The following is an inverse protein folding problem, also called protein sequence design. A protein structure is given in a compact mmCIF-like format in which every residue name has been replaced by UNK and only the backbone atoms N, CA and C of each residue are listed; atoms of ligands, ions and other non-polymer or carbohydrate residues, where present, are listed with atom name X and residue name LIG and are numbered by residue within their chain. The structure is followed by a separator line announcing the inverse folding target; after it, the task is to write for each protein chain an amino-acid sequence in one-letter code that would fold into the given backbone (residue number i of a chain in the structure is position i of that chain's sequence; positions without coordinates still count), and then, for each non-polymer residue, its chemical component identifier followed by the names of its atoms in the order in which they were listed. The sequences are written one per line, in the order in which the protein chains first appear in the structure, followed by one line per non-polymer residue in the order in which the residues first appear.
data_IF_993786137738
#
_entry.id   IF_993786137738
#
_cell.length_a   1.000
_cell.length_b   1.000
_cell.length_c   1.000
_cell.angle_alpha   90.00
_cell.angle_beta   90.00
_cell.angle_gamma   90.00
#
_symmetry.space_group_name_H-M   'P 1'
#
loop_
_entity.id
_entity.type
_entity.pdbx_description
1 polymer ?
#
# COMPACT_ATOMS: atom_id res chain seq x y z
N UNK A 1 -15.75 20.23 -28.89
CA UNK A 1 -15.83 21.11 -27.60
C UNK A 1 -15.07 20.65 -26.59
N UNK A 2 -13.87 20.92 -25.89
CA UNK A 2 -13.91 20.70 -24.39
C UNK A 2 -14.70 21.18 -23.90
N UNK A 3 -15.06 19.79 -22.78
CA UNK A 3 -15.85 19.74 -21.35
C UNK A 3 -15.05 20.81 -20.69
N UNK A 4 -16.35 21.79 -20.53
CA UNK A 4 -15.58 23.08 -19.92
C UNK A 4 -16.09 22.99 -18.55
N UNK A 5 -16.84 21.65 -17.86
CA UNK A 5 -17.06 21.07 -16.80
C UNK A 5 -15.43 21.13 -15.54
N UNK A 6 -15.20 21.86 -15.02
CA UNK A 6 -13.87 22.00 -13.96
C UNK A 6 -14.53 20.54 -12.99
N UNK A 7 -12.98 19.81 -12.60
CA UNK A 7 -12.75 18.49 -11.43
C UNK A 7 -13.81 18.61 -10.32
N UNK A 8 -14.79 18.08 -10.11
CA UNK A 8 -15.61 18.21 -8.82
C UNK A 8 -14.41 18.09 -8.03
N UNK A 9 -14.38 18.94 -6.81
CA UNK A 9 -13.60 18.78 -5.89
C UNK A 9 -14.29 17.72 -4.76
N UNK A 10 -13.31 17.26 -4.10
CA UNK A 10 -13.39 16.37 -2.68
C UNK A 10 -13.31 16.59 -1.60
N UNK A 11 -14.73 16.45 -1.08
CA UNK A 11 -14.96 17.27 0.73
C UNK A 11 -13.84 16.09 1.58
N UNK A 12 -13.36 17.50 2.21
CA UNK A 12 -12.45 16.73 2.85
C UNK A 12 -13.07 17.20 4.75
N UNK A 13 -12.41 16.52 5.88
CA UNK A 13 -12.04 17.74 6.99
C UNK A 13 -11.54 19.14 7.05
N UNK A 14 -11.54 19.80 8.02
CA UNK A 14 -10.72 20.92 7.84
C UNK A 14 -9.37 20.47 8.61
N UNK A 15 -8.59 21.20 7.87
CA UNK A 15 -7.06 20.63 7.95
C UNK A 15 -6.72 21.32 10.10
N UNK A 16 -7.30 21.47 10.40
CA UNK A 16 -6.71 21.70 12.20
C UNK A 16 -7.54 20.93 12.62
N UNK A 17 -8.77 20.46 12.31
CA UNK A 17 -9.52 19.22 12.81
C UNK A 17 -8.94 17.91 12.92
N UNK A 18 -8.68 17.45 11.32
CA UNK A 18 -8.28 15.98 10.83
C UNK A 18 -6.72 16.01 11.42
N UNK A 19 -6.25 17.17 12.23
CA UNK A 19 -4.63 16.75 12.52
C UNK A 19 -4.85 15.90 13.86
N UNK A 20 -6.31 16.41 14.72
CA UNK A 20 -6.42 15.82 15.88
C UNK A 20 -7.07 14.35 16.41
N UNK A 21 -7.51 14.33 15.05
CA UNK A 21 -8.38 12.53 15.34
C UNK A 21 -8.32 11.56 14.13
N UNK A 22 -8.52 10.46 14.87
CA UNK A 22 -8.30 9.36 13.28
C UNK A 22 -9.16 9.07 12.36
N UNK A 23 -10.34 9.97 12.27
CA UNK A 23 -11.00 9.40 11.38
C UNK A 23 -10.96 9.96 10.32
N UNK A 24 -11.25 9.11 8.81
CA UNK A 24 -11.12 9.63 7.66
C UNK A 24 -11.24 10.74 6.86
N UNK A 25 -10.58 11.39 6.47
CA UNK A 25 -10.04 12.63 5.94
C UNK A 25 -10.52 13.04 5.16
N UNK A 26 -10.77 11.96 4.00
CA UNK A 26 -11.91 12.30 2.76
C UNK A 26 -13.06 12.15 3.00
N UNK A 27 -14.22 12.48 2.69
CA UNK A 27 -15.62 12.10 2.99
C UNK A 27 -16.15 11.32 1.49
N UNK A 28 -15.36 11.70 0.16
CA UNK A 28 -15.97 11.43 -0.76
C UNK A 28 -16.76 12.14 -1.35
N UNK A 29 -17.19 11.39 -3.10
CA UNK A 29 -18.18 12.07 -3.49
C UNK A 29 -19.63 11.60 -3.11
N UNK A 30 -20.95 12.74 -2.91
CA UNK A 30 -21.98 12.04 -2.86
C UNK A 30 -22.50 11.81 -4.23
N UNK A 31 -23.91 11.20 -4.36
CA UNK A 31 -24.13 10.79 -6.04
C UNK A 31 -24.27 11.82 -7.21
N UNK A 32 -24.83 12.81 -6.60
CA UNK A 32 -24.54 14.15 -7.41
C UNK A 32 -23.49 14.62 -7.81
N UNK A 33 -22.63 14.72 -7.11
CA UNK A 33 -21.07 15.25 -6.97
C UNK A 33 -20.36 13.72 -8.02
N UNK A 34 -20.35 12.90 -7.97
CA UNK A 34 -20.15 11.59 -8.37
C UNK A 34 -20.57 11.96 -10.08
N UNK A 35 -21.81 11.60 -10.26
CA UNK A 35 -22.46 11.87 -11.56
C UNK A 35 -21.99 12.83 -12.47
N UNK A 36 -21.63 13.82 -11.15
CA UNK A 36 -21.22 15.12 -12.53
C UNK A 36 -19.84 15.30 -12.51
N UNK A 37 -18.76 15.06 -11.77
CA UNK A 37 -17.15 13.80 -12.44
C UNK A 37 -17.57 13.44 -13.65
N UNK A 38 -18.34 12.38 -13.65
CA UNK A 38 -18.24 11.07 -14.45
C UNK A 38 -18.71 11.60 -15.47
N UNK A 39 -19.39 12.47 -16.09
CA UNK A 39 -19.67 13.39 -17.11
C UNK A 39 -18.81 14.09 -18.11
N UNK A 40 -17.37 14.28 -17.14
CA UNK A 40 -16.18 14.34 -17.49
C UNK A 40 -15.28 13.78 -18.39
N UNK A 41 -15.84 12.69 -18.50
CA UNK A 41 -15.13 11.07 -19.25
C UNK A 41 -15.00 11.32 -20.68
N UNK A 42 -14.38 10.89 -21.41
CA UNK A 42 -14.48 11.43 -22.92
C UNK A 42 -14.78 10.17 -23.51
N UNK A 43 -14.80 8.93 -22.90
CA UNK A 43 -14.86 7.89 -23.44
C UNK A 43 -14.10 7.68 -24.32
N UNK A 44 -12.94 7.35 -24.60
CA UNK A 44 -11.43 7.43 -25.27
C UNK A 44 -11.89 5.91 -26.59
N UNK A 45 -11.91 5.82 -27.29
CA UNK A 45 -11.41 4.63 -28.06
C UNK A 45 -10.19 3.86 -27.73
N UNK A 46 -9.11 4.46 -27.31
CA UNK A 46 -7.87 3.88 -27.00
C UNK A 46 -7.85 4.44 -25.38
N UNK A 47 -8.20 4.15 -24.21
CA UNK A 47 -8.43 4.98 -22.94
C UNK A 47 -6.81 4.23 -22.61
N UNK A 48 -5.83 5.55 -22.32
CA UNK A 48 -4.84 5.39 -22.05
C UNK A 48 -4.91 5.19 -20.38
N UNK A 49 -5.75 5.88 -19.42
CA UNK A 49 -6.27 5.12 -18.44
C UNK A 49 -6.45 4.02 -17.90
N UNK A 50 -6.82 2.89 -18.77
CA UNK A 50 -6.71 1.44 -18.53
C UNK A 50 -4.89 1.16 -19.05
N UNK A 51 -4.84 1.65 -20.00
CA UNK A 51 -3.05 0.97 -20.04
C UNK A 51 -2.46 1.34 -18.50
N UNK A 52 -2.83 2.56 -18.19
CA UNK A 52 -1.87 2.97 -17.26
C UNK A 52 -2.40 2.36 -15.35
N UNK A 53 -3.41 0.79 -15.68
CA UNK A 53 -3.64 0.60 -14.64
C UNK A 53 -3.89 -0.37 -14.64
N UNK A 54 -2.40 -0.87 -13.45
CA UNK A 54 -1.64 -2.14 -13.24
C UNK A 54 -2.55 -3.99 -13.20
N UNK A 55 -4.20 -3.33 -13.11
CA UNK A 55 -4.78 -4.12 -13.19
C UNK A 55 -5.87 -4.19 -14.32
N UNK A 56 -5.97 -3.15 -15.02
CA UNK A 56 -6.74 -3.34 -16.24
C UNK A 56 -8.16 -2.99 -16.38
N UNK A 57 -8.63 -2.43 -15.36
CA UNK A 57 -9.68 -1.92 -14.66
C UNK A 57 -10.20 -1.70 -16.00
N UNK A 58 -11.93 -1.64 -16.26
CA UNK A 58 -12.34 -1.11 -17.32
C UNK A 58 -12.62 0.51 -17.28
N UNK A 59 -11.84 1.35 -17.26
CA UNK A 59 -12.33 2.72 -16.64
C UNK A 59 -13.48 3.63 -17.17
N UNK A 60 -13.72 3.58 -18.60
CA UNK A 60 -14.70 3.75 -19.40
C UNK A 60 -15.77 3.79 -18.98
N UNK A 61 -15.80 2.25 -18.91
CA UNK A 61 -17.11 1.76 -18.98
C UNK A 61 -17.68 1.80 -17.61
N UNK A 62 -17.20 1.63 -16.35
CA UNK A 62 -17.52 1.51 -15.04
C UNK A 62 -18.10 3.11 -14.94
N UNK A 63 -17.07 4.38 -15.47
CA UNK A 63 -17.50 5.53 -15.85
C UNK A 63 -18.96 5.94 -16.42
N UNK A 64 -19.20 5.26 -17.13
CA UNK A 64 -20.50 5.46 -17.96
C UNK A 64 -21.77 4.86 -17.52
N UNK A 65 -21.49 3.50 -16.53
CA UNK A 65 -22.89 3.28 -15.53
C UNK A 65 -22.57 4.67 -14.43
N UNK A 66 -21.59 4.84 -13.94
CA UNK A 66 -22.17 5.94 -12.80
C UNK A 66 -22.84 7.35 -13.17
N UNK A 67 -22.46 7.74 -14.47
CA UNK A 67 -22.82 9.15 -15.24
C UNK A 67 -24.14 8.53 -15.36
N UNK A 68 -24.69 7.36 -15.89
CA UNK A 68 -25.80 6.69 -15.74
C UNK A 68 -27.16 6.53 -14.60
N UNK A 69 -26.14 6.75 -13.40
CA UNK A 69 -26.49 6.24 -12.20
C UNK A 69 -27.46 5.18 -12.04
N UNK A 70 -26.04 4.21 -12.76
CA UNK A 70 -26.26 2.99 -12.64
C UNK A 70 -25.23 2.02 -11.90
N UNK A 71 -25.20 2.47 -10.51
CA UNK A 71 -24.17 2.05 -9.56
C UNK A 71 -24.02 1.06 -9.60
N UNK A 72 -24.87 -0.53 -9.58
CA UNK A 72 -24.74 -1.63 -9.65
C UNK A 72 -23.77 -2.00 -10.93
N UNK A 73 -24.24 -1.85 -12.12
CA UNK A 73 -23.65 -2.08 -12.53
C UNK A 73 -21.99 -1.86 -13.28
N UNK A 74 -21.85 0.08 -12.55
CA UNK A 74 -20.47 0.51 -12.34
C UNK A 74 -19.52 -0.81 -11.29
N UNK A 75 -20.26 -1.22 -10.35
CA UNK A 75 -19.45 -2.05 -9.28
C UNK A 75 -18.97 -3.12 -9.67
N UNK A 76 -20.20 -3.96 -10.77
CA UNK A 76 -19.34 -4.92 -11.21
C UNK A 76 -18.47 -5.03 -12.34
N UNK A 77 -18.35 -3.81 -13.08
CA UNK A 77 -17.82 -3.73 -14.09
C UNK A 77 -16.24 -3.55 -13.31
N UNK A 78 -16.13 -2.90 -12.20
CA UNK A 78 -14.74 -2.82 -11.55
C UNK A 78 -14.43 -4.07 -10.62
N UNK A 79 -15.63 -5.26 -10.29
CA UNK A 79 -14.98 -6.28 -9.83
C UNK A 79 -14.36 -7.52 -10.77
N UNK A 80 -15.14 -7.50 -12.09
CA UNK A 80 -14.18 -8.04 -13.17
C UNK A 80 -12.33 -8.16 -13.03
N UNK A 81 -12.24 -6.72 -12.48
CA UNK A 81 -10.76 -6.10 -12.66
C UNK A 81 -10.04 -6.30 -11.65
N UNK A 82 -10.97 -6.05 -10.23
CA UNK A 82 -10.15 -5.50 -8.97
C UNK A 82 -10.93 -6.16 -8.11
N UNK A 83 -9.96 -6.59 -7.06
CA UNK A 83 -10.61 -7.30 -5.63
C UNK A 83 -10.73 -6.95 -4.58
N UNK A 84 -10.55 -5.72 -4.75
CA UNK A 84 -9.90 -4.59 -3.40
C UNK A 84 -10.73 -2.95 -4.10
N UNK A 85 -11.65 -2.79 -4.72
CA UNK A 85 -11.63 -1.25 -5.33
C UNK A 85 -11.88 0.00 -4.38
N UNK A 86 -12.12 -0.47 -3.15
CA UNK A 86 -12.55 0.68 -1.82
C UNK A 86 -11.00 0.97 -1.36
N UNK A 87 -9.85 -0.16 -1.74
CA UNK A 87 -8.57 0.27 -1.07
C UNK A 87 -8.20 1.54 -2.07
N UNK A 88 -8.35 0.34 -3.63
CA UNK A 88 -7.55 1.37 -4.74
C UNK A 88 -7.89 2.64 -4.95
N UNK A 89 -9.86 3.05 -4.83
CA UNK A 89 -9.94 4.41 -4.75
C UNK A 89 -9.11 5.45 -3.73
N UNK A 90 -8.85 4.99 -2.32
CA UNK A 90 -8.35 5.67 -1.96
C UNK A 90 -6.82 5.77 -1.06
N UNK A 91 -5.90 4.55 -1.95
CA UNK A 91 -4.63 4.84 -1.98
C UNK A 91 -3.62 4.54 -3.11
N UNK A 92 -4.19 4.32 -4.12
CA UNK A 92 -3.39 4.33 -5.51
C UNK A 92 -2.91 5.35 -5.83
N UNK A 93 -1.56 5.82 -6.58
CA UNK A 93 -0.63 7.03 -6.99
C UNK A 93 -1.52 7.00 -8.27
N UNK A 94 -2.19 8.12 -8.00
CA UNK A 94 -4.00 8.10 -9.28
C UNK A 94 -2.84 9.30 -10.17
N UNK A 95 -1.77 10.20 -9.87
CA UNK A 95 -1.37 10.89 -10.57
C UNK A 95 -0.16 10.38 -11.35
N UNK A 96 0.46 9.52 -11.10
CA UNK A 96 1.23 8.58 -11.75
C UNK A 96 0.90 7.60 -12.68
N UNK A 97 -0.37 7.16 -12.56
CA UNK A 97 -1.29 6.17 -13.11
C UNK A 97 -2.50 6.51 -13.70
N UNK A 98 -3.59 5.61 -13.47
CA UNK A 98 -4.76 6.09 -14.48
C UNK A 98 -5.16 7.72 -14.86
N UNK A 99 -5.05 8.52 -13.65
CA UNK A 99 -5.31 10.30 -13.83
C UNK A 99 -4.03 10.81 -14.58
N UNK A 100 -3.15 10.34 -14.04
CA UNK A 100 -2.02 10.99 -14.87
C UNK A 100 -1.86 10.42 -16.09
N UNK A 101 -2.72 9.60 -16.54
CA UNK A 101 -2.52 9.00 -17.93
C UNK A 101 -3.61 9.88 -18.88
N UNK A 102 -4.81 10.63 -17.93
CA UNK A 102 -6.08 10.92 -19.06
C UNK A 102 -5.66 12.01 -19.67
N UNK A 103 -6.08 12.10 -20.67
CA UNK A 103 -6.05 12.74 -22.23
C UNK A 103 -6.96 14.38 -21.68
N UNK A 104 -7.09 14.67 -20.58
CA UNK A 104 -8.45 15.65 -19.77
C UNK A 104 -7.04 16.49 -19.00
N UNK A 105 -6.06 16.05 -18.70
CA UNK A 105 -5.03 15.85 -17.85
C UNK A 105 -3.94 17.10 -18.28
N UNK A 106 -3.67 16.83 -19.96
CA UNK A 106 -2.94 17.01 -21.08
C UNK A 106 -2.78 18.97 -21.30
N UNK A 107 -4.50 19.44 -21.06
CA UNK A 107 -4.99 20.64 -21.22
C UNK A 107 -5.30 21.03 -20.15
N UNK A 108 -5.79 20.30 -19.09
CA UNK A 108 -6.44 20.70 -17.81
C UNK A 108 -6.46 19.67 -16.96
N UNK A 109 -7.39 19.76 -15.81
CA UNK A 109 -7.72 18.71 -15.00
C UNK A 109 -8.27 16.91 -15.35
N UNK A 110 -7.77 15.88 -15.09
CA UNK A 110 -8.02 14.51 -15.30
C UNK A 110 -9.09 14.26 -14.74
N UNK A 111 -10.04 13.83 -14.99
CA UNK A 111 -10.98 13.18 -14.86
C UNK A 111 -10.38 12.09 -13.00
N UNK A 112 -11.65 12.68 -12.50
CA UNK A 112 -10.80 12.02 -10.41
C UNK A 112 -11.49 10.66 -10.52
N UNK A 113 -10.72 9.81 -10.77
CA UNK A 113 -10.96 8.60 -11.47
C UNK A 113 -11.23 7.57 -10.79
N UNK A 114 -9.97 7.91 -9.10
CA UNK A 114 -9.91 7.12 -7.68
C UNK A 114 -11.25 7.48 -6.87
N UNK A 115 -11.27 8.85 -7.17
CA UNK A 115 -12.87 9.38 -6.17
C UNK A 115 -13.84 8.68 -6.68
N UNK A 116 -14.21 8.28 -8.17
CA UNK A 116 -15.45 7.87 -8.53
C UNK A 116 -15.54 6.19 -8.36
N UNK A 117 -14.41 5.05 -8.45
CA UNK A 117 -13.87 4.04 -8.19
C UNK A 117 -14.20 3.62 -6.08
N UNK A 118 -13.82 4.79 -5.59
CA UNK A 118 -14.13 4.94 -4.48
C UNK A 118 -15.67 4.81 -3.73
N UNK A 119 -16.55 5.83 -4.75
CA UNK A 119 -17.51 6.13 -4.52
C UNK A 119 -18.88 5.09 -4.79
N UNK A 120 -17.96 4.48 -6.24
CA UNK A 120 -18.85 2.78 -6.53
C UNK A 120 -18.72 2.05 -5.78
N UNK A 121 -17.34 1.52 -5.21
CA UNK A 121 -16.91 0.45 -4.12
C UNK A 121 -17.76 0.92 -2.89
N UNK A 122 -17.86 2.01 -2.41
CA UNK A 122 -18.69 2.72 -0.74
C UNK A 122 -19.89 2.42 -1.23
N UNK A 123 -20.68 2.60 -2.17
CA UNK A 123 -21.89 2.85 -2.48
C UNK A 123 -22.34 0.94 -2.73
N UNK A 124 -21.63 0.32 -3.27
CA UNK A 124 -21.73 -1.31 -3.46
C UNK A 124 -21.88 -1.89 -2.09
N UNK A 125 -21.03 -1.27 -1.49
CA UNK A 125 -20.45 -2.22 -0.02
C UNK A 125 -21.94 -1.93 0.82
N UNK A 126 -22.81 -0.88 0.89
CA UNK A 126 -23.34 -0.36 1.59
C UNK A 126 -25.27 -0.14 0.82
N UNK A 127 -24.99 -1.01 -0.27
CA UNK A 127 -26.19 -1.80 -1.28
C UNK A 127 -26.20 -3.19 -1.33
N UNK A 128 -25.29 -3.94 -0.51
CA UNK A 128 -25.76 -5.78 -0.22
C UNK A 128 -24.23 -6.18 -1.64
N UNK A 129 -23.18 -5.07 -1.78
CA UNK A 129 -22.41 -5.58 -2.63
C UNK A 129 -22.63 -6.13 -4.03
N UNK A 130 -21.15 -6.29 -4.58
CA UNK A 130 -21.56 -7.87 -5.90
C UNK A 130 -20.85 -9.02 -5.52
N UNK A 131 -21.79 -9.74 -6.25
CA UNK A 131 -22.07 -11.04 -5.89
C UNK A 131 -21.40 -11.68 -7.01
N UNK A 132 -19.94 -12.24 -6.91
CA UNK A 132 -19.00 -12.56 -8.30
C UNK A 132 -19.46 -14.07 -8.73
N UNK A 133 -19.71 -14.17 -9.80
CA UNK A 133 -19.91 -15.74 -10.04
C UNK A 133 -18.28 -16.77 -9.71
N UNK A 134 -18.46 -17.63 -9.09
CA UNK A 134 -17.75 -18.79 -8.71
C UNK A 134 -17.86 -19.99 -9.85
N UNK A 135 -16.61 -20.66 -10.54
CA UNK A 135 -17.03 -21.71 -11.17
C UNK A 135 -16.88 -22.72 -10.23
N UNK A 136 -17.83 -23.67 -10.88
CA UNK A 136 -17.98 -25.15 -10.10
C UNK A 136 -16.46 -25.39 -9.74
N UNK A 137 -16.41 -26.33 -8.46
CA UNK A 137 -14.78 -26.96 -7.75
C UNK A 137 -14.57 -27.78 -8.56
N UNK A 138 -12.98 -27.12 -8.84
CA UNK A 138 -12.08 -27.91 -10.08
C UNK A 138 -11.36 -29.11 -8.76
N UNK A 139 -11.34 -29.50 -8.13
CA UNK A 139 -10.88 -30.56 -6.84
C UNK A 139 -9.35 -30.31 -6.46
N UNK A 140 -8.82 -29.09 -7.04
CA UNK A 140 -7.35 -28.53 -6.44
C UNK A 140 -7.69 -27.59 -5.45
N UNK A 141 -6.69 -27.98 -4.59
CA UNK A 141 -6.04 -26.67 -3.47
C UNK A 141 -4.89 -26.23 -3.92
N UNK A 142 -4.84 -24.74 -3.81
CA UNK A 142 -4.26 -23.56 -3.72
C UNK A 142 -3.82 -23.22 -2.55
N UNK A 143 -2.13 -23.36 -2.02
CA UNK A 143 -1.68 -22.42 -0.94
C UNK A 143 -1.59 -21.34 -0.75
N UNK A 144 -1.62 -20.03 -0.10
CA UNK A 144 -1.62 -18.31 -0.72
C UNK A 144 -0.53 -18.39 0.90
N UNK A 145 0.66 -17.67 0.60
CA UNK A 145 1.38 -17.22 1.62
C UNK A 145 1.05 -15.57 1.76
N UNK A 146 0.61 -14.75 3.06
CA UNK A 146 0.55 -14.09 2.99
C UNK A 146 -0.84 -13.18 2.68
N UNK A 147 -1.89 -12.73 3.42
CA UNK A 147 -2.77 -12.25 2.73
C UNK A 147 -3.49 -10.83 2.95
N UNK A 148 -1.78 -9.79 2.20
CA UNK A 148 -1.60 -8.44 1.71
C UNK A 148 -2.21 -8.61 0.60
N UNK A 149 -2.17 -7.49 -0.30
CA UNK A 149 -3.01 -7.07 -1.52
C UNK A 149 -2.38 -7.93 -2.66
N UNK A 150 -1.48 -9.20 -2.76
CA UNK A 150 -0.87 -9.81 -3.84
C UNK A 150 -2.10 -10.86 -3.57
N UNK A 151 -1.72 -11.31 -2.51
CA UNK A 151 -2.27 -12.55 -1.85
C UNK A 151 -3.68 -12.77 -1.84
N UNK A 152 -4.31 -11.71 -1.60
CA UNK A 152 -5.76 -11.49 -1.09
C UNK A 152 -6.46 -11.26 -3.11
N UNK A 153 -5.86 -10.49 -3.61
CA UNK A 153 -6.16 -10.78 -5.08
C UNK A 153 -5.90 -11.94 -6.24
N UNK A 154 -5.16 -12.95 -5.77
CA UNK A 154 -4.42 -14.24 -6.61
C UNK A 154 -5.11 -15.09 -5.64
N UNK A 155 -5.68 -15.10 -4.40
CA UNK A 155 -6.95 -16.11 -4.16
C UNK A 155 -8.25 -15.88 -4.40
N UNK A 156 -8.60 -14.43 -4.59
CA UNK A 156 -10.41 -13.93 -5.16
C UNK A 156 -9.76 -14.48 -6.60
N UNK A 157 -8.81 -14.61 -7.47
CA UNK A 157 -9.19 -15.00 -8.88
C UNK A 157 -9.10 -16.23 -8.87
N UNK A 158 -8.50 -16.99 -8.34
CA UNK A 158 -8.15 -18.53 -8.56
C UNK A 158 -9.55 -19.19 -7.54
N UNK A 159 -9.90 -18.44 -6.43
CA UNK A 159 -11.48 -18.96 -6.12
C UNK A 159 -12.81 -18.69 -6.89
N UNK A 160 -12.81 -17.55 -8.12
CA UNK A 160 -13.45 -17.80 -8.82
C UNK A 160 -12.60 -18.75 -10.18
N UNK A 161 -12.33 -19.50 -10.49
CA UNK A 161 -11.80 -20.30 -11.22
C UNK A 161 -12.00 -21.90 -10.38
N UNK A 162 -12.66 -21.73 -9.29
CA UNK A 162 -13.00 -23.28 -8.58
C UNK A 162 -12.38 -23.76 -8.28
N UNK A 163 -11.16 -23.09 -7.88
CA UNK A 163 -9.82 -23.47 -6.66
C UNK A 163 -10.54 -23.68 -5.14
N UNK A 164 -10.43 -24.15 -4.55
CA UNK A 164 -9.91 -24.54 -3.22
C UNK A 164 -8.66 -23.92 -2.43
N UNK A 165 -9.08 -22.79 -1.98
CA UNK A 165 -7.75 -21.27 -1.26
C UNK A 165 -7.91 -21.42 -0.33
N UNK A 166 -6.29 -21.89 0.64
CA UNK A 166 -6.24 -21.23 1.70
C UNK A 166 -4.91 -20.36 1.59
N UNK A 167 -5.45 -18.86 2.69
CA UNK A 167 -4.54 -17.85 2.73
C UNK A 167 -3.83 -18.22 4.25
N UNK A 168 -2.61 -18.32 4.37
CA UNK A 168 -1.87 -18.40 5.71
C UNK A 168 -1.14 -16.92 5.96
N UNK A 169 -1.87 -16.49 6.58
CA UNK A 169 -1.36 -14.92 7.17
C UNK A 169 -0.43 -15.30 8.86
N UNK A 170 0.72 -14.54 8.57
CA UNK A 170 1.30 -14.80 9.85
C UNK A 170 1.19 -13.66 11.24
N UNK A 171 0.16 -12.69 10.96
CA UNK A 171 -0.44 -11.88 11.58
C UNK A 171 -1.95 -12.63 12.49
N UNK A 172 -2.14 -11.32 13.28
CA UNK A 172 -4.04 -12.38 14.06
C UNK A 172 -4.73 -11.81 13.12
N UNK A 173 -4.60 -10.36 12.37
CA UNK A 173 -5.49 -9.56 11.36
C UNK A 173 -4.87 -10.29 10.31
N UNK A 174 -5.93 -10.48 8.99
CA UNK A 174 -5.46 -10.23 7.76
C UNK A 174 -5.33 -8.76 7.43
N UNK A 175 -5.08 -8.94 6.29
CA UNK A 175 -5.17 -7.69 5.25
C UNK A 175 -3.45 -7.03 4.87
N UNK A 176 -2.17 -7.11 5.33
CA UNK A 176 -0.89 -7.29 5.41
C UNK A 176 -0.83 -5.55 5.48
N UNK A 177 -0.31 -4.90 4.66
CA UNK A 177 -0.17 -3.48 4.85
C UNK A 177 -0.87 -2.56 5.00
N UNK A 178 -1.74 -3.40 4.51
CA UNK A 178 -3.80 -2.35 4.69
C UNK A 178 -3.60 -2.25 5.95
N UNK A 179 -3.71 -3.19 6.93
CA UNK A 179 -3.99 -3.47 8.31
C UNK A 179 -3.24 -2.76 9.28
N UNK A 180 -1.79 -3.46 8.70
CA UNK A 180 -0.51 -2.64 10.07
C UNK A 180 -0.24 -1.35 9.66
N UNK A 181 0.20 -1.40 8.32
CA UNK A 181 1.04 0.34 7.30
C UNK A 181 0.06 1.42 7.39
N UNK A 182 -0.89 1.41 6.62
CA UNK A 182 -1.33 2.46 5.81
C UNK A 182 -2.57 3.00 7.53
N UNK A 183 -2.59 4.49 7.70
CA UNK A 183 -3.02 4.80 8.98
C UNK A 183 -4.77 4.71 8.71
N UNK A 184 -5.54 4.44 9.71
CA UNK A 184 -6.77 4.41 9.81
C UNK A 184 -7.42 5.79 8.99
N UNK A 185 -6.90 7.05 9.64
CA UNK A 185 -7.20 8.21 8.53
C UNK A 185 -7.31 8.17 7.08
N UNK A 186 -6.31 7.50 6.55
CA UNK A 186 -6.31 6.98 5.00
C UNK A 186 -7.18 6.16 4.94
N UNK A 187 -7.05 4.68 5.10
CA UNK A 187 -7.36 3.68 4.79
C UNK A 187 -8.86 3.10 6.34
N UNK A 188 -9.80 2.96 6.43
CA UNK A 188 -10.13 2.69 7.49
C UNK A 188 -10.43 0.93 7.82
N UNK A 189 -9.78 0.25 8.99
CA UNK A 189 -9.50 -0.57 8.89
C UNK A 189 -10.94 -1.65 9.17
N UNK A 190 -11.83 -1.45 10.04
CA UNK A 190 -12.59 -2.50 10.04
C UNK A 190 -13.97 -1.74 9.25
N UNK A 191 -13.85 -0.58 8.81
CA UNK A 191 -15.50 -0.43 7.28
C UNK A 191 -14.66 -0.59 6.31
N UNK A 192 -13.35 -0.27 5.90
CA UNK A 192 -13.26 -0.59 4.40
C UNK A 192 -12.49 -1.96 4.30
N UNK A 193 -11.36 -2.31 4.99
CA UNK A 193 -10.09 -3.12 5.00
C UNK A 193 -10.78 -4.84 5.18
N UNK A 194 -11.54 -4.28 6.42
CA UNK A 194 -12.32 -5.63 6.72
C UNK A 194 -13.43 -5.79 5.59
N UNK A 195 -13.80 -5.24 5.62
CA UNK A 195 -15.41 -5.39 4.25
C UNK A 195 -14.96 -5.76 2.85
N UNK A 196 -13.57 -5.75 2.38
CA UNK A 196 -13.20 -6.19 1.50
C UNK A 196 -12.45 -7.31 1.33
N UNK A 197 -11.79 -7.81 2.33
CA UNK A 197 -11.45 -9.29 2.98
C UNK A 197 -12.49 -10.21 3.20
N UNK A 198 -13.81 -9.69 3.95
CA UNK A 198 -14.88 -10.63 3.69
C UNK A 198 -15.63 -10.90 2.41
N UNK A 199 -15.04 -10.11 1.11
CA UNK A 199 -15.95 -10.37 0.14
C UNK A 199 -14.98 -11.28 -0.82
N UNK A 200 -13.58 -11.17 -0.04
CA UNK A 200 -12.97 -12.57 -0.98
C UNK A 200 -13.03 -13.71 -0.50
N UNK A 201 -13.53 -13.81 1.02
CA UNK A 201 -13.72 -14.99 2.06
C UNK A 201 -15.36 -15.30 1.55
N UNK A 202 -16.02 -14.08 1.23
CA UNK A 202 -17.48 -15.01 0.25
C UNK A 202 -17.27 -16.25 -0.82
N UNK A 203 -16.21 -15.75 -1.78
CA UNK A 203 -15.54 -16.51 -2.88
C UNK A 203 -15.59 -18.06 -2.15
N UNK A 204 -15.51 -18.41 -1.05
CA UNK A 204 -14.56 -19.61 -0.89
C UNK A 204 -13.57 -19.66 -0.43
N UNK A 205 -12.52 -18.85 0.33
CA UNK A 205 -11.67 -18.67 0.69
C UNK A 205 -11.33 -18.52 1.82
N UNK A 206 -10.79 -19.39 2.20
CA UNK A 206 -10.42 -19.44 3.62
C UNK A 206 -8.55 -18.88 3.93
N UNK A 207 -9.10 -18.38 5.35
CA UNK A 207 -7.87 -17.22 5.49
C UNK A 207 -7.82 -18.05 7.07
N UNK A 208 -6.64 -17.96 7.65
CA UNK A 208 -5.39 -18.99 8.53
C UNK A 208 -4.47 -18.04 9.23
N UNK A 209 -5.08 -17.33 10.08
CA UNK A 209 -4.63 -16.64 10.79
C UNK A 209 -2.81 -16.81 11.79
N UNK A 210 -2.27 -16.37 12.30
CA UNK A 210 -0.87 -16.53 13.12
C UNK A 210 -0.13 -17.67 12.55
N UNK A 211 -0.15 -18.24 11.42
CA UNK A 211 0.55 -19.22 10.70
C UNK A 211 2.16 -18.73 10.05
N UNK A 212 2.71 -19.00 10.51
CA UNK A 212 4.27 -18.16 9.75
C UNK A 212 4.92 -19.03 9.07
N UNK A 213 4.85 -19.36 7.53
CA UNK A 213 5.20 -19.88 6.37
C UNK A 213 7.05 -19.70 7.21
N UNK A 214 7.50 -20.97 6.83
CA UNK A 214 8.94 -21.44 6.80
C UNK A 214 8.71 -21.81 8.80
N UNK A 215 7.90 -21.60 9.54
CA UNK A 215 7.80 -22.14 10.68
C UNK A 215 6.89 -22.98 11.51
N UNK A 216 6.01 -22.43 11.34
CA UNK A 216 4.52 -23.69 11.81
C UNK A 216 4.22 -24.12 10.44
N UNK A 217 4.32 -24.11 9.25
CA UNK A 217 4.33 -24.74 7.81
C UNK A 217 5.33 -23.86 7.12
N UNK A 218 5.57 -25.51 5.84
CA UNK A 218 6.39 -25.40 5.26
C UNK A 218 6.14 -24.77 3.95
N UNK A 219 6.79 -24.68 2.69
CA UNK A 219 6.61 -24.78 1.40
C UNK A 219 5.99 -25.99 1.07
N UNK A 220 7.14 -27.50 1.31
CA UNK A 220 7.65 -28.65 1.26
C UNK A 220 6.60 -29.53 1.72
N UNK A 221 5.87 -29.40 3.07
CA UNK A 221 5.24 -29.41 3.75
C UNK A 221 3.08 -29.16 3.07
N UNK A 222 3.19 -27.97 2.49
CA UNK A 222 2.10 -27.82 2.05
C UNK A 222 2.16 -28.47 0.22
N UNK A 223 3.12 -28.18 -0.01
CA UNK A 223 3.46 -29.21 -1.12
C UNK A 223 2.83 -30.85 -1.52
N UNK A 224 3.69 -31.13 -0.55
CA UNK A 224 4.22 -32.81 -0.72
C UNK A 224 2.83 -33.53 0.71
N UNK A 225 3.06 -33.53 1.54
CA UNK A 225 2.13 -34.10 2.68
C UNK A 225 0.39 -33.07 2.77
N UNK A 226 -0.15 -32.02 3.00
CA UNK A 226 -1.33 -31.30 2.75
C UNK A 226 -1.52 -30.86 1.34
N UNK A 227 -1.44 -31.68 0.44
CA UNK A 227 -1.81 -31.99 -0.98
C UNK A 227 -2.30 -30.79 -1.75
N UNK A 228 -1.42 -29.57 -1.39
CA UNK A 228 -1.80 -28.25 -2.15
C UNK A 228 -1.11 -28.65 -3.49
N UNK A 229 -1.98 -28.43 -5.01
CA UNK A 229 -1.38 -28.27 -6.50
C UNK A 229 -0.42 -27.24 -6.16
N UNK A 230 0.10 -26.19 -5.94
CA UNK A 230 0.72 -25.10 -6.13
C UNK A 230 0.62 -24.19 -4.77
N UNK A 231 1.79 -23.39 -4.64
CA UNK A 231 1.93 -22.42 -3.59
C UNK A 231 1.94 -20.88 -4.32
N UNK A 232 1.28 -19.59 -3.59
CA UNK A 232 1.88 -18.22 -3.94
C UNK A 232 2.31 -17.90 -2.74
N UNK A 233 3.50 -17.38 -2.82
CA UNK A 233 4.15 -16.41 -1.94
C UNK A 233 4.10 -14.91 -2.20
N UNK A 234 3.19 -14.31 -1.22
CA UNK A 234 2.72 -12.68 -1.60
C UNK A 234 3.02 -12.35 -0.12
N UNK A 235 4.30 -12.45 0.47
CA UNK A 235 4.63 -12.39 2.31
C UNK A 235 5.03 -11.24 2.44
N UNK A 236 5.19 -10.05 1.18
CA UNK A 236 5.50 -8.58 1.05
C UNK A 236 6.97 -8.46 1.61
N UNK A 237 7.04 -6.71 1.79
CA UNK A 237 8.11 -6.37 2.22
C UNK A 237 8.32 -6.13 3.68
N UNK A 238 8.01 -6.41 4.75
CA UNK A 238 8.34 -5.96 5.99
C UNK A 238 9.53 -5.63 6.85
N UNK A 239 10.81 -5.79 6.54
CA UNK A 239 11.80 -5.96 7.26
C UNK A 239 12.35 -4.08 7.08
N UNK A 240 12.43 -3.57 8.28
CA UNK A 240 12.50 -2.47 7.82
C UNK A 240 14.05 -1.75 7.39
N UNK A 241 14.74 -0.86 6.93
CA UNK A 241 15.65 -0.41 6.87
C UNK A 241 16.39 1.04 7.79
N UNK A 242 17.62 0.76 8.17
CA UNK A 242 18.07 1.87 8.71
C UNK A 242 18.99 2.49 7.99
N UNK A 243 19.74 3.87 8.39
CA UNK A 243 20.84 4.74 7.45
C UNK A 243 22.27 3.63 8.47
N UNK A 244 22.14 3.01 8.99
CA UNK A 244 23.61 2.81 9.90
C UNK A 244 24.18 3.33 10.74
N UNK A 245 23.55 4.79 11.00
CA UNK A 245 24.38 5.91 11.66
C UNK A 245 24.22 5.71 13.21
N UNK A 246 25.37 6.35 14.02
CA UNK A 246 25.60 6.04 15.61
C UNK A 246 24.05 6.47 15.93
N UNK A 247 23.57 5.96 16.98
CA UNK A 247 22.30 6.43 18.16
C UNK A 247 21.53 5.74 17.31
N UNK A 248 21.17 5.16 16.61
CA UNK A 248 19.96 4.23 16.01
C UNK A 248 19.39 2.94 16.70
N UNK A 249 20.11 2.77 17.93
CA UNK A 249 19.72 1.71 18.94
C UNK A 249 19.21 2.51 19.91
N UNK A 250 19.13 3.75 20.22
CA UNK A 250 18.91 4.16 21.56
C UNK A 250 17.15 4.16 21.81
N UNK A 251 16.86 4.85 22.73
CA UNK A 251 15.29 4.40 22.96
C UNK A 251 14.25 5.86 22.75
N UNK A 252 13.44 5.28 21.70
CA UNK A 252 12.62 6.73 20.98
C UNK A 252 13.14 6.71 19.30
N UNK A 253 14.00 5.86 19.43
CA UNK A 253 14.27 5.55 17.90
C UNK A 253 13.10 4.44 17.32
N UNK A 254 12.54 4.46 16.08
CA UNK A 254 11.59 3.60 15.53
C UNK A 254 11.96 3.56 13.82
N UNK A 255 11.95 2.25 13.32
CA UNK A 255 11.55 1.98 12.33
C UNK A 255 9.92 2.11 11.82
N UNK A 256 9.65 3.02 11.26
CA UNK A 256 7.97 3.28 10.63
C UNK A 256 7.04 2.29 10.72
N UNK A 257 7.86 0.65 10.52
CA UNK A 257 6.72 -0.41 10.25
C UNK A 257 6.50 -0.75 11.90
N UNK A 258 7.39 -0.33 12.80
CA UNK A 258 7.16 -0.92 14.04
C UNK A 258 6.29 0.73 14.53
N UNK A 259 6.42 1.61 14.45
CA UNK A 259 5.71 2.95 15.13
C UNK A 259 4.14 2.41 14.52
N UNK A 260 3.90 2.10 12.87
CA UNK A 260 2.42 2.38 12.21
C UNK A 260 2.07 0.91 12.51
N UNK A 261 2.69 -0.01 12.95
CA UNK A 261 2.07 -1.50 13.62
C UNK A 261 1.52 -1.25 14.83
N UNK A 262 2.01 -0.83 15.77
CA UNK A 262 1.64 -0.34 17.03
C UNK A 262 0.63 0.56 16.46
N UNK A 263 0.60 1.80 15.88
CA UNK A 263 -0.66 2.38 15.93
C UNK A 263 -2.20 1.72 15.22
N UNK A 264 -1.34 1.25 14.17
CA UNK A 264 -2.79 0.36 13.03
C UNK A 264 -3.12 -0.65 13.75
N UNK A 265 -2.29 -1.47 13.40
CA UNK A 265 -2.83 -3.20 14.16
C UNK A 265 -3.20 -3.22 15.52
N UNK A 266 -2.39 -2.73 16.38
CA UNK A 266 -2.56 -2.55 17.83
C UNK A 266 -3.27 -1.67 18.27
N UNK A 267 -3.72 -0.87 17.61
CA UNK A 267 -4.42 -0.17 18.36
C UNK A 267 -4.01 1.40 19.18
N UNK A 268 -2.87 1.98 19.47
CA UNK A 268 -2.35 2.50 20.05
C UNK A 268 -2.82 4.07 20.15
N UNK A 269 -3.43 4.25 19.23
CA UNK A 269 -3.88 5.58 19.23
C UNK A 269 -5.65 5.68 19.54
N UNK A 270 -5.71 4.68 20.68
CA UNK A 270 -6.97 4.19 21.48
C UNK A 270 -6.92 4.15 23.04
N UNK A 271 -7.90 5.14 23.79
CA UNK A 271 -7.74 4.90 24.89
C UNK A 271 -8.25 3.61 25.41
N UNK A 272 -9.28 2.46 24.91
CA UNK A 272 -9.58 0.48 25.12
C UNK A 272 -8.37 -0.13 24.99
N UNK A 273 -7.09 0.72 24.60
CA UNK A 273 -5.68 -0.35 24.07
C UNK A 273 -4.74 -0.38 25.17
N UNK A 274 -4.38 -1.32 25.62
CA UNK A 274 -3.39 -1.15 26.19
C UNK A 274 -1.79 -1.05 25.37
N UNK A 275 -1.87 -1.07 24.14
CA UNK A 275 -0.62 -0.87 23.67
C UNK A 275 0.25 0.14 23.81
N UNK A 276 1.59 0.33 24.49
CA UNK A 276 2.86 1.30 24.16
C UNK A 276 2.97 2.08 23.09
N UNK A 277 2.95 3.35 23.28
CA UNK A 277 3.51 3.57 21.78
C UNK A 277 4.14 5.07 22.66
N UNK A 278 4.90 5.68 22.23
CA UNK A 278 6.09 6.58 22.85
C UNK A 278 6.20 7.60 21.34
N UNK A 279 5.52 9.08 20.99
CA UNK A 279 5.39 9.57 20.14
C UNK A 279 6.48 11.28 21.05
N UNK A 280 6.46 11.44 22.05
CA UNK A 280 6.97 12.41 22.48
C UNK A 280 6.42 13.72 22.25
N UNK A 281 6.99 15.07 22.77
CA UNK A 281 6.51 16.26 22.09
C UNK A 281 7.20 16.56 21.01
N UNK A 282 8.36 16.39 20.53
CA UNK A 282 9.12 16.43 19.06
C UNK A 282 9.66 14.83 18.52
N UNK A 283 9.13 15.11 17.17
CA UNK A 283 9.30 13.78 16.28
C UNK A 283 9.80 14.49 15.03
N UNK A 284 11.18 13.27 14.74
CA UNK A 284 11.45 13.48 13.51
C UNK A 284 11.42 12.39 12.67
N UNK A 285 11.04 12.69 11.61
CA UNK A 285 10.38 11.56 10.65
C UNK A 285 11.35 11.34 9.21
N UNK A 286 12.30 10.25 8.88
CA UNK A 286 13.41 10.00 8.37
C UNK A 286 12.60 9.47 6.79
N UNK A 287 12.57 10.54 5.70
CA UNK A 287 11.94 9.89 4.18
C UNK A 287 10.89 10.73 3.92
N UNK A 288 10.94 10.17 2.39
CA UNK A 288 9.91 11.57 1.56
C UNK A 288 9.05 10.45 1.04
N UNK A 289 8.72 9.23 0.87
CA UNK A 289 7.76 8.27 1.09
C UNK A 289 6.45 8.36 1.35
N UNK A 290 5.42 8.01 0.94
CA UNK A 290 4.32 7.38 1.53
C UNK A 290 4.09 7.24 2.88
N UNK A 291 4.96 6.08 3.42
CA UNK A 291 5.50 5.66 4.53
C UNK A 291 5.60 6.92 5.77
N UNK A 292 6.37 7.94 5.05
CA UNK A 292 7.16 8.73 5.96
C UNK A 292 5.83 10.02 6.32
N UNK A 293 5.10 9.98 5.25
CA UNK A 293 3.72 11.54 5.03
C UNK A 293 2.96 10.03 6.33
N UNK A 294 2.48 9.16 6.27
CA UNK A 294 1.76 8.36 7.06
C UNK A 294 2.15 8.30 8.69
N UNK A 295 3.70 7.90 8.82
CA UNK A 295 4.11 8.25 10.05
C UNK A 295 4.01 9.63 10.73
N UNK A 296 4.51 10.85 10.05
CA UNK A 296 4.35 11.90 10.46
C UNK A 296 2.96 12.57 10.95
N UNK A 297 2.00 12.03 10.09
CA UNK A 297 0.87 12.38 10.32
C UNK A 297 -0.02 11.53 11.60
N UNK A 298 0.68 10.44 11.71
CA UNK A 298 0.37 9.34 13.29
C UNK A 298 0.78 9.67 14.07
N UNK A 299 2.22 10.64 13.89
CA UNK A 299 3.16 10.99 15.19
C UNK A 299 1.99 12.65 15.56
N UNK A 300 1.72 13.49 14.78
CA UNK A 300 1.08 14.40 14.22
C UNK A 300 -0.24 14.45 15.36
N UNK A 301 -0.85 13.78 15.05
CA UNK A 301 -2.29 12.98 15.73
C UNK A 301 -2.27 12.52 17.20
N UNK A 302 -1.23 11.41 17.76
CA UNK A 302 -0.67 11.41 19.20
C UNK A 302 -0.37 12.65 19.72
N UNK A 303 -0.05 13.83 19.43
CA UNK A 303 0.08 15.35 20.27
C UNK A 303 1.77 15.32 20.12
N UNK A 304 2.30 15.07 18.62
CA UNK A 304 3.46 15.83 18.53
C UNK A 304 3.64 16.39 17.66
N UNK A 305 4.80 17.82 18.06
CA UNK A 305 5.25 18.68 16.76
C UNK A 305 6.19 17.59 15.69
N UNK A 306 5.70 17.63 14.46
CA UNK A 306 6.65 16.77 13.65
C UNK A 306 6.98 17.51 12.50
N UNK A 307 8.28 17.06 12.64
CA UNK A 307 9.59 17.57 11.32
C UNK A 307 10.00 16.24 10.17
N UNK A 308 9.44 16.13 9.06
CA UNK A 308 10.23 15.22 8.04
C UNK A 308 11.37 15.88 7.81
N UNK A 309 12.69 14.70 7.65
CA UNK A 309 13.50 14.95 7.07
C UNK A 309 13.74 14.19 5.89
N UNK A 310 14.27 15.18 5.14
CA UNK A 310 14.81 14.87 3.55
C UNK A 310 15.78 15.18 2.67
N UNK A 311 16.79 14.05 2.36
CA UNK A 311 17.97 14.72 1.84
C UNK A 311 17.85 15.40 0.28
N UNK A 312 16.57 15.31 -0.60
CA UNK A 312 16.58 16.12 -1.62
C UNK A 312 15.46 17.28 -1.35
N UNK A 313 14.97 17.44 -2.43
CA UNK A 313 14.07 18.62 -2.60
C UNK A 313 12.34 18.06 -2.37
N UNK A 314 11.15 19.34 -2.82
CA UNK A 314 10.30 18.71 -2.96
C UNK A 314 9.46 17.94 -4.17
N UNK A 315 10.00 18.68 -4.93
CA UNK A 315 10.40 17.96 -6.67
C UNK A 315 10.16 16.61 -6.45
N UNK A 316 11.54 15.74 -5.61
CA UNK A 316 12.03 14.26 -5.74
C UNK A 316 11.26 13.73 -4.73
N UNK A 317 10.21 14.28 -3.92
CA UNK A 317 9.59 13.73 -2.73
C UNK A 317 8.68 12.68 -3.91
N UNK A 318 8.75 11.57 -3.00
CA UNK A 318 8.73 10.04 -3.63
C UNK A 318 7.08 9.84 -3.49
N UNK A 319 6.52 10.56 -2.08
CA UNK A 319 4.67 10.60 -1.86
C UNK A 319 4.35 10.68 -2.62
N UNK A 320 2.77 10.69 -2.68
CA UNK A 320 1.68 11.19 -3.71
C UNK A 320 1.53 12.58 -2.82
N UNK A 321 1.08 13.36 -4.20
CA UNK A 321 1.42 14.71 -3.78
C UNK A 321 0.09 14.91 -3.23
N UNK A 322 -1.09 14.35 -2.94
CA UNK A 322 -2.06 14.73 -2.07
C UNK A 322 -1.81 14.63 -0.56
N UNK A 323 -1.06 13.21 -0.42
CA UNK A 323 -0.37 13.09 1.17
C UNK A 323 0.46 14.08 1.49
N UNK A 324 0.98 14.43 0.62
CA UNK A 324 2.18 15.99 0.75
C UNK A 324 1.50 16.73 1.33
N UNK A 325 0.40 17.31 0.58
CA UNK A 325 -0.42 18.55 0.46
C UNK A 325 -0.91 18.46 2.02
N UNK A 326 -1.74 17.48 2.14
CA UNK A 326 -2.65 17.05 4.02
C UNK A 326 -1.45 16.80 4.46
N UNK A 327 -0.29 16.56 4.71
CA UNK A 327 0.49 16.51 5.52
C UNK A 327 0.83 18.41 5.67
N UNK A 328 1.39 19.16 4.94
CA UNK A 328 1.28 20.47 4.99
C UNK A 328 -0.13 21.66 5.84
N UNK A 329 -0.91 20.94 5.78
CA UNK A 329 -2.22 22.06 5.90
C UNK A 329 -2.12 21.20 7.54
N UNK A 330 -2.19 19.79 7.86
CA UNK A 330 -2.13 19.65 9.28
C UNK A 330 -1.34 19.88 10.34
N UNK A 331 -0.04 20.70 9.36
CA UNK A 331 1.10 21.74 9.95
C UNK A 331 2.46 20.75 10.02
N UNK A 332 2.69 19.74 9.50
CA UNK A 332 3.87 18.96 9.28
C UNK A 332 5.31 20.24 9.00
N UNK A 333 5.99 20.37 9.64
CA UNK A 333 7.24 20.64 8.95
C UNK A 333 8.26 19.93 7.98
N UNK A 334 9.25 20.77 7.34
CA UNK A 334 9.48 19.64 6.15
C UNK A 334 10.74 20.19 6.26
N UNK A 335 12.08 19.84 6.40
CA UNK A 335 13.69 19.78 6.21
C UNK A 335 14.00 19.22 5.37
N UNK A 336 13.91 20.12 4.27
CA UNK A 336 14.13 19.41 2.72
C UNK A 336 15.93 19.61 2.89
N UNK A 337 16.69 18.80 1.81
CA UNK A 337 18.16 19.37 1.79
C UNK A 337 18.66 18.79 3.17
N UNK A 338 18.39 17.62 4.06
CA UNK A 338 18.99 17.83 5.27
C UNK A 338 18.86 15.83 5.38
N UNK A 339 20.02 15.81 5.71
CA UNK A 339 20.18 14.23 5.88
C UNK A 339 20.73 13.75 7.64
N UNK A 340 20.07 13.07 8.10
CA UNK A 340 20.85 12.39 9.66
C UNK A 340 22.18 12.06 8.91
N UNK A 341 22.83 12.21 10.37
CA UNK A 341 24.15 11.35 10.40
C UNK A 341 24.63 11.10 11.67
N UNK A 342 23.71 11.14 12.55
CA UNK A 342 23.86 11.08 14.15
C UNK A 342 22.27 10.69 14.78
N UNK A 343 22.24 10.16 15.88
CA UNK A 343 21.05 10.38 16.91
C UNK A 343 22.04 10.90 18.04
N UNK A 344 21.43 11.95 18.85
CA UNK A 344 22.53 11.97 19.96
C UNK A 344 20.97 11.72 21.11
N UNK A 345 21.80 10.86 22.24
CA UNK A 345 21.24 10.33 23.24
C UNK A 345 21.47 11.22 24.57
N UNK A 346 20.45 11.26 25.78
CA UNK A 346 20.77 11.75 27.19
C UNK A 346 21.59 10.63 27.84
N UNK A 347 21.92 10.67 29.01
CA UNK A 347 22.56 9.75 29.65
C UNK A 347 21.85 8.75 30.16
N UNK A 348 20.43 8.30 29.84
CA UNK A 348 19.72 7.63 30.16
C UNK A 348 19.24 6.82 28.93
N UNK A 349 20.36 6.90 27.77
CA UNK A 349 19.73 6.30 26.37
C UNK A 349 18.59 6.77 25.69
N UNK A 350 18.08 7.88 26.10
CA UNK A 350 16.84 7.90 25.45
C UNK A 350 17.29 9.04 24.08
N UNK A 351 16.76 9.37 23.16
CA UNK A 351 16.86 10.64 22.14
C UNK A 351 16.69 11.90 22.35
N UNK A 352 17.61 12.91 22.29
CA UNK A 352 17.42 14.26 22.74
C UNK A 352 17.72 14.70 21.47
N UNK A 353 18.45 14.29 20.43
CA UNK A 353 18.33 15.33 19.31
C UNK A 353 18.95 14.64 18.06
N UNK A 354 18.67 14.83 16.97
CA UNK A 354 19.09 14.06 15.32
C UNK A 354 20.49 15.26 14.89
N UNK A 355 21.53 15.16 14.78
CA UNK A 355 22.61 16.08 14.32
C UNK A 355 22.37 15.43 12.46
N UNK A 356 21.95 16.68 11.79
CA UNK A 356 21.96 16.67 10.45
C UNK A 356 23.22 17.25 9.76
N UNK A 357 23.22 16.73 8.64
CA UNK A 357 24.27 18.01 7.48
C UNK A 357 23.02 18.07 6.21
N UNK A 358 23.76 19.62 5.85
CA UNK A 358 23.16 20.19 4.75
C UNK A 358 23.46 19.25 3.65
N UNK A 359 22.37 19.14 2.68
CA UNK A 359 22.47 18.79 1.53
C UNK A 359 22.42 19.81 0.32
N UNK A 360 22.90 19.42 -0.85
CA UNK A 360 22.96 19.96 -2.19
C UNK A 360 22.45 19.18 -3.43
N UNK A 361 21.66 19.41 -4.48
CA UNK A 361 21.35 18.43 -5.45
C UNK A 361 23.06 18.48 -6.55
N UNK A 362 23.59 17.66 -6.46
CA UNK A 362 24.21 17.00 -7.81
C UNK A 362 23.80 17.21 -9.38
N UNK A 363 24.74 16.83 -10.21
CA UNK A 363 24.32 16.65 -11.47
C UNK A 363 23.22 15.58 -11.69
N UNK A 364 22.30 15.52 -12.63
CA UNK A 364 21.35 14.63 -13.05
C UNK A 364 21.68 13.06 -13.57
N UNK A 365 21.45 11.86 -13.24
CA UNK A 365 21.89 10.74 -13.27
C UNK A 365 21.15 10.61 -14.77
N UNK A 366 21.60 9.27 -15.52
CA UNK A 366 21.35 8.80 -16.59
C UNK A 366 19.43 8.96 -16.74
N UNK A 367 19.06 8.80 -15.82
CA UNK A 367 17.21 8.87 -15.39
C UNK A 367 16.93 10.24 -15.12
N UNK A 368 17.37 11.30 -15.18
CA UNK A 368 16.82 12.37 -14.61
C UNK A 368 17.20 12.70 -13.28
N UNK A 369 17.47 11.77 -12.53
CA UNK A 369 17.28 11.88 -11.08
C UNK A 369 18.90 12.76 -10.91
N UNK A 370 18.45 13.62 -9.95
CA UNK A 370 19.77 14.46 -9.12
C UNK A 370 19.91 13.58 -7.40
N UNK A 371 21.48 12.91 -7.88
CA UNK A 371 21.85 12.65 -6.30
C UNK A 371 22.03 13.36 -5.13
N UNK A 372 21.74 13.72 -3.52
CA UNK A 372 22.08 14.08 -3.10
C UNK A 372 23.61 14.24 -2.63
N UNK A 373 24.19 15.59 -2.30
CA UNK A 373 25.64 15.76 -1.72
C UNK A 373 25.83 16.45 -0.67
N UNK A 374 26.36 15.78 0.14
CA UNK A 374 26.34 16.25 1.44
C UNK A 374 27.67 17.72 1.10
N UNK A 375 26.84 18.72 2.14
CA UNK A 375 28.09 20.25 2.51
C UNK A 375 28.87 20.17 3.35
N UNK A 376 30.21 19.99 3.54
CA UNK A 376 31.10 19.85 4.32
C UNK A 376 30.97 20.65 5.37
N UNK A 377 30.90 20.67 6.98
CA UNK A 377 30.72 21.45 7.93
C UNK A 377 29.49 22.48 8.05
N UNK A 378 28.38 21.90 7.59
CA UNK A 378 26.89 22.28 7.28
C UNK A 378 26.15 21.62 8.79
N UNK A 379 27.02 20.99 9.62
CA UNK A 379 26.25 19.94 10.53
C UNK A 379 25.51 20.61 11.40
N UNK A 380 24.22 20.40 12.02
CA UNK A 380 23.49 20.97 12.83
C UNK A 380 22.71 20.24 13.57
N UNK A 381 21.89 20.56 14.83
CA UNK A 381 21.12 19.91 15.25
C UNK A 381 19.51 20.14 15.51
N UNK A 382 18.67 19.24 14.98
CA UNK A 382 17.35 19.09 15.50
C UNK A 382 17.15 18.14 16.54
N UNK A 383 16.37 19.07 17.38
CA UNK A 383 16.32 18.63 18.89
C UNK A 383 14.84 18.22 18.77
N UNK A 384 14.76 16.27 19.39
CA UNK A 384 14.09 15.59 19.64
C UNK A 384 13.59 14.40 20.16
N UNK A 385 12.31 13.69 20.44
CA UNK A 385 12.55 12.83 21.44
C UNK A 385 12.42 11.62 21.07
N UNK A 386 12.12 11.43 19.84
CA UNK A 386 11.49 10.33 18.97
C UNK A 386 12.10 11.06 17.63
N UNK A 387 12.88 9.36 17.02
CA UNK A 387 12.88 9.09 15.46
C UNK A 387 12.76 8.50 14.80
N UNK A 388 11.74 8.64 13.61
CA UNK A 388 11.46 7.61 12.96
C UNK A 388 11.92 7.20 11.89
N UNK A 389 12.22 6.18 11.53
CA UNK A 389 12.93 5.88 10.47
C UNK A 389 12.16 5.60 9.23
N UNK A 390 11.80 6.09 8.18
CA UNK A 390 10.79 6.30 6.63
C UNK A 390 11.86 5.50 5.47
N UNK A 391 12.97 4.75 5.72
CA UNK A 391 13.91 4.41 4.75
C UNK A 391 13.49 2.83 3.59
N UNK A 392 12.31 2.63 3.46
CA UNK A 392 11.92 1.78 3.20
C UNK A 392 11.63 0.13 3.95
N UNK A 393 11.70 -0.66 3.27
CA UNK A 393 11.51 -2.00 3.90
C UNK A 393 12.28 -2.69 2.51
N UNK A 394 12.64 -4.35 3.25
CA UNK A 394 12.77 -5.40 2.51
C UNK A 394 12.14 -7.07 2.54
N UNK A 395 11.82 -7.86 1.69
CA UNK A 395 11.20 -8.40 2.18
C UNK A 395 12.02 -9.48 3.57
N UNK A 396 11.61 -10.21 4.32
CA UNK A 396 11.78 -11.52 5.57
C UNK A 396 12.30 -12.43 4.42
N UNK A 397 13.56 -12.65 4.76
CA UNK A 397 14.29 -13.54 4.08
C UNK A 397 13.76 -15.29 4.54
N UNK A 398 12.67 -15.28 5.59
CA UNK A 398 12.57 -16.48 6.35
C UNK A 398 11.93 -17.89 5.09
N UNK A 399 11.25 -17.34 4.12
CA UNK A 399 10.57 -18.41 3.35
C UNK A 399 11.71 -19.09 2.42
N UNK A 400 12.62 -18.12 2.24
CA UNK A 400 14.12 -18.69 1.20
C UNK A 400 14.81 -19.92 1.50
N UNK A 401 15.05 -18.71 3.01
CA UNK A 401 15.97 -19.57 3.67
C UNK A 401 15.27 -21.23 3.95
N UNK A 402 14.26 -21.31 4.31
CA UNK A 402 13.67 -22.78 4.70
C UNK A 402 12.98 -23.27 3.55
N UNK A 403 13.19 -22.86 2.34
CA UNK A 403 12.51 -23.62 1.31
C UNK A 403 13.65 -24.02 -0.02
N UNK A 404 13.91 -25.46 0.05
CA UNK A 404 15.24 -25.39 -1.04
C UNK A 404 15.09 -25.38 -2.48
N UNK A 405 16.15 -24.73 -3.25
CA UNK A 405 15.80 -24.36 -4.63
C UNK A 405 14.67 -23.18 -4.64
N UNK A 406 14.33 -21.99 -4.23
CA UNK A 406 13.74 -20.91 -3.65
C UNK A 406 14.91 -19.51 -3.61
N UNK A 407 15.64 -19.15 -4.79
CA UNK A 407 16.20 -17.89 -4.71
C UNK A 407 16.13 -16.44 -4.33
N UNK A 408 16.88 -16.04 -4.16
CA UNK A 408 16.73 -15.01 -3.95
C UNK A 408 17.67 -14.10 -4.66
N UNK A 409 17.15 -12.50 -4.78
CA UNK A 409 18.07 -11.96 -6.19
C UNK A 409 19.09 -10.89 -4.70
N UNK A 410 20.42 -10.12 -5.12
CA UNK A 410 21.30 -9.37 -4.32
C UNK A 410 20.49 -8.09 -3.27
N UNK A 411 18.99 -8.50 -4.00
CA UNK A 411 18.44 -7.33 -2.61
C UNK A 411 17.49 -8.09 -1.44
N UNK A 412 17.24 -9.45 -1.64
CA UNK A 412 16.58 -10.30 -0.69
C UNK A 412 15.31 -10.50 -1.33
N UNK A 413 15.32 -10.21 -2.55
CA UNK A 413 13.69 -10.62 -2.84
C UNK A 413 13.66 -11.83 -3.70
N UNK A 414 12.85 -12.26 -4.26
CA UNK A 414 12.36 -13.72 -4.37
C UNK A 414 12.51 -13.34 -6.34
N UNK A 415 13.38 -14.29 -6.93
CA UNK A 415 13.64 -14.93 -7.87
C UNK A 415 11.99 -15.10 -8.39
N UNK A 416 11.68 -14.60 -9.90
CA UNK A 416 10.59 -14.80 -10.35
C UNK A 416 10.26 -14.62 -11.99
N UNK A 417 9.67 -15.16 -12.86
CA UNK A 417 9.76 -14.57 -13.87
C UNK A 417 8.13 -13.40 -14.07
N UNK A 418 8.12 -13.05 -15.39
CA UNK A 418 6.97 -11.95 -15.71
C UNK A 418 5.38 -12.74 -15.06
N UNK A 419 4.89 -13.78 -15.43
CA UNK A 419 4.42 -14.46 -14.49
C UNK A 419 4.41 -14.93 -13.05
N UNK A 420 5.04 -14.90 -12.28
CA UNK A 420 5.73 -15.30 -10.60
C UNK A 420 6.25 -16.53 -10.99
N UNK A 421 6.27 -17.44 -12.02
CA UNK A 421 7.10 -18.53 -11.46
C UNK A 421 8.30 -18.23 -11.27
N UNK A 422 8.69 -19.05 -9.97
CA UNK A 422 9.55 -18.38 -9.27
C UNK A 422 10.87 -20.05 -9.78
N UNK A 423 11.99 -20.31 -9.27
CA UNK A 423 12.82 -21.29 -9.57
C UNK A 423 12.93 -22.79 -9.05
N UNK A 424 12.00 -22.53 -8.30
CA UNK A 424 11.29 -23.95 -7.39
C UNK A 424 10.10 -24.11 -7.76
N UNK A 425 9.87 -25.35 -8.65
CA UNK A 425 8.65 -25.79 -9.38
C UNK A 425 7.51 -25.75 -8.31
N UNK A 426 6.68 -25.72 -8.84
CA UNK A 426 4.94 -25.82 -8.27
C UNK A 426 4.60 -23.99 -6.79
N UNK A 427 5.91 -23.39 -7.23
CA UNK A 427 6.06 -22.31 -6.51
C UNK A 427 6.10 -20.62 -7.26
N UNK A 428 4.72 -20.32 -6.87
CA UNK A 428 5.01 -18.65 -7.20
C UNK A 428 5.11 -17.80 -6.33
N UNK A 429 5.39 -16.45 -7.09
CA UNK A 429 5.53 -15.35 -6.01
C UNK A 429 5.20 -14.29 -6.75
N UNK A 430 4.64 -12.78 -5.95
CA UNK A 430 4.31 -11.45 -6.60
C UNK A 430 4.17 -10.58 -5.39
N UNK A 431 4.45 -9.40 -5.75
CA UNK A 431 4.05 -8.27 -5.19
C UNK A 431 5.36 -7.78 -4.24
N UNK A 432 5.56 -7.30 -3.36
CA UNK A 432 6.90 -7.19 -2.42
C UNK A 432 8.11 -7.77 -2.19
N UNK A 433 7.20 -9.05 -1.91
CA UNK A 433 8.44 -10.23 -2.27
C UNK A 433 9.33 -10.27 -3.17
N UNK A 434 8.86 -10.10 -4.63
CA UNK A 434 9.57 -9.87 -5.62
C UNK A 434 10.02 -8.83 -5.99
N UNK A 435 9.46 -7.52 -5.91
CA UNK A 435 9.98 -6.32 -6.37
C UNK A 435 10.74 -5.09 -5.44
N UNK A 436 10.19 -5.65 -4.13
CA UNK A 436 10.90 -4.62 -3.28
C UNK A 436 9.11 -3.90 -2.93
N UNK A 437 9.66 -3.33 -1.97
CA UNK A 437 7.94 -1.97 -1.58
C UNK A 437 7.76 -1.33 -2.77
N UNK A 438 6.82 -1.39 -2.96
CA UNK A 438 5.67 -0.77 -3.83
C UNK A 438 4.33 -0.32 -3.80
N UNK A 439 3.35 -0.45 -4.41
CA UNK A 439 2.43 0.02 -4.88
C UNK A 439 1.13 -1.11 -4.07
N UNK A 440 -0.07 -0.94 -3.68
CA UNK A 440 -0.91 -1.76 -3.42
C UNK A 440 -1.14 -2.48 -4.62
N UNK A 441 -2.07 -1.88 -5.73
CA UNK A 441 -2.71 -1.89 -7.28
C UNK A 441 -1.63 -2.91 -8.09
N UNK A 442 0.04 -2.43 -7.81
CA UNK A 442 0.99 -3.19 -8.67
C UNK A 442 1.46 -4.86 -7.74
N UNK A 443 0.77 -4.67 -6.48
CA UNK A 443 0.88 -5.79 -6.12
C UNK A 443 -0.27 -6.90 -6.22
N UNK A 444 -1.32 -6.30 -6.30
CA UNK A 444 -2.80 -7.24 -7.16
C UNK A 444 -2.23 -7.36 -8.48
N UNK A 445 -1.92 -6.77 -9.17
CA UNK A 445 -1.82 -6.87 -10.51
C UNK A 445 -0.55 -8.42 -11.03
N UNK A 446 0.62 -8.20 -10.01
CA UNK A 446 0.87 -9.44 -9.95
C UNK A 446 0.39 -10.28 -8.90
N UNK A 447 -0.21 -10.49 -7.96
CA UNK A 447 -1.44 -11.53 -7.78
C UNK A 447 -2.62 -12.22 -8.87
N UNK A 448 -2.99 -11.35 -9.64
CA UNK A 448 -3.33 -11.59 -10.22
C UNK A 448 -3.11 -12.60 -12.07
N UNK A 449 -1.69 -11.80 -12.04
CA UNK A 449 -0.78 -12.68 -13.00
C UNK A 449 -0.09 -13.96 -13.00
N UNK A 450 -0.10 -14.07 -11.41
CA UNK A 450 0.18 -15.37 -10.95
C UNK A 450 -0.71 -16.48 -10.85
N UNK A 451 -1.88 -16.02 -10.53
CA UNK A 451 -3.00 -16.89 -10.68
C UNK A 451 -3.50 -17.33 -12.11
N UNK A 452 -3.15 -16.53 -12.98
CA UNK A 452 -3.34 -17.14 -14.40
C UNK A 452 -2.20 -18.05 -14.72
N UNK A 453 -1.08 -18.02 -13.95
CA UNK A 453 -0.29 -18.63 -14.36
C UNK A 453 -0.12 -20.02 -13.46
N UNK A 454 -0.99 -19.73 -11.96
CA UNK A 454 -0.82 -21.01 -11.60
C UNK A 454 -2.24 -21.85 -11.74
N UNK A 455 -3.32 -21.45 -12.73
CA UNK A 455 -4.13 -21.89 -13.31
C UNK A 455 -3.67 -22.57 -14.93
N UNK A 456 -3.04 -22.42 -15.07
CA UNK A 456 -2.09 -22.61 -16.23
C UNK A 456 -1.37 -24.30 -15.94
N UNK A 457 -0.41 -23.92 -14.73
CA UNK A 457 0.08 -25.07 -14.49
C UNK A 457 -0.54 -26.09 -14.05
N UNK A 458 -1.33 -25.68 -13.24
CA UNK A 458 -2.50 -27.13 -12.67
C UNK A 458 -3.00 -27.87 -13.88
N UNK A 459 -3.61 -27.07 -14.60
CA UNK A 459 -4.04 -27.72 -15.77
C UNK A 459 -3.29 -28.57 -16.90
N UNK A 460 -1.69 -28.31 -16.67
CA UNK A 460 -0.43 -29.02 -17.60
C UNK A 460 -0.77 -30.41 -16.84
N UNK A 461 -0.25 -29.96 -15.76
CA UNK A 461 -0.47 -31.52 -14.74
C UNK A 461 -1.14 -32.62 -14.80
N UNK A 462 -2.37 -32.27 -15.28
CA UNK A 462 -3.75 -33.28 -15.49
C UNK A 462 -3.70 -33.81 -16.86
#
# INVERSE_FOLDING_TARGET
MANKIPRVPVREQDPKVRATNFEEVCYGYNVEEAQLEATRCLHCKNPRCVAACPVSVKIPNFIAQVAAGNFAAAASVIAEDSSLPAVCGRVCPLETQCEGSCILGVKGEPVAIGKLERFVADWSRENGGVKPEVAPANGHKIAVIGSGPAGLACASDLAKLGYEVTVFEALHRPGGVLEYGIPEFRLPKDKVVAAEIESVKALGVKIETNVIAGRTVTIDSLLDEEGFAAVFVGSGAGLPKFMGIPGENLNGVFSANEFLTRNNLMKAYREDYMTPIHAGKKVVVVGGGNVAMDAARTALRLGADTTIVYRRTETELPARREEVHHAKEEGIEFAMLTNPVEIIGDEKGWVKAVKCIRMELGEPDESGRRSPVAVAGSEFEIETETVIMSLGTSPNPLIARTTAGLETNRRGCLVADENGATTREGVFAGGDAVTGAATVILAMGAGRKAAAAIDQYVKSKN
#
